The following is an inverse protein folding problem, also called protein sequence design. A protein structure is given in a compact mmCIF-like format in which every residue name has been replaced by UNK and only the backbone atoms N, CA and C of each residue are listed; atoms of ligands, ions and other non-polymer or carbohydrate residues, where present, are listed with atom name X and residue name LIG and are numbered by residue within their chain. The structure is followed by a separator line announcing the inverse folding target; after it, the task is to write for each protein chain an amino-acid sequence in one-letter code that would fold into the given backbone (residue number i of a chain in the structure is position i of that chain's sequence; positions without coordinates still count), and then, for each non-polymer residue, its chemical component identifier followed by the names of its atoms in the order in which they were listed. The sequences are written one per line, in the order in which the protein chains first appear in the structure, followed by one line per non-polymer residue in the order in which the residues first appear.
data_IF_267523346715
#
_entry.id   IF_267523346715
#
_cell.length_a   1.000
_cell.length_b   1.000
_cell.length_c   1.000
_cell.angle_alpha   90.00
_cell.angle_beta   90.00
_cell.angle_gamma   90.00
#
_symmetry.space_group_name_H-M   'P 1'
#
loop_
_entity.id
_entity.type
_entity.pdbx_description
1 polymer ?
#
# COMPACT_ATOMS: atom_id res chain seq x y z
N UNK A 1 10.35 10.96 -5.20
CA UNK A 1 9.18 10.96 -5.71
C UNK A 1 9.24 11.21 -7.14
N UNK A 2 9.94 11.84 -7.81
CA UNK A 2 9.87 12.11 -9.50
C UNK A 2 10.27 10.42 -9.93
N UNK A 3 10.95 9.74 -9.64
CA UNK A 3 11.18 8.43 -10.08
C UNK A 3 9.85 7.67 -10.94
N UNK A 4 8.83 7.93 -9.70
CA UNK A 4 7.70 6.95 -10.76
C UNK A 4 6.60 7.82 -11.35
N UNK A 5 7.06 8.62 -11.30
CA UNK A 5 5.74 9.34 -12.68
C UNK A 5 6.59 10.63 -13.14
N UNK A 6 7.34 11.10 -13.56
CA UNK A 6 8.07 11.68 -14.49
C UNK A 6 8.43 10.94 -15.35
N UNK A 7 8.91 11.96 -16.68
CA UNK A 7 9.06 11.77 -17.89
C UNK A 7 8.44 10.36 -18.62
N UNK A 8 6.95 10.13 -17.94
CA UNK A 8 6.17 8.65 -18.15
C UNK A 8 6.49 7.70 -17.86
N UNK A 9 7.34 8.02 -16.66
CA UNK A 9 7.35 6.51 -15.63
C UNK A 9 6.17 6.02 -14.98
N UNK A 10 6.60 5.01 -13.93
CA UNK A 10 5.30 4.66 -13.51
C UNK A 10 5.51 3.18 -12.56
N UNK A 11 5.34 2.91 -11.60
CA UNK A 11 5.50 1.26 -10.62
C UNK A 11 4.13 0.41 -10.56
N UNK A 12 4.88 -0.87 -10.59
CA UNK A 12 3.62 -1.67 -10.57
C UNK A 12 4.33 -2.70 -9.57
N UNK A 13 3.85 -3.70 -8.72
CA UNK A 13 4.11 -4.79 -8.37
C UNK A 13 3.62 -6.02 -8.58
N UNK A 14 4.10 -7.20 -8.49
CA UNK A 14 3.65 -8.31 -8.61
C UNK A 14 3.08 -9.39 -7.48
N UNK A 15 3.06 -8.81 -6.77
CA UNK A 15 2.66 -9.50 -5.37
C UNK A 15 1.17 -9.97 -5.84
N UNK A 16 0.73 -8.47 -5.38
CA UNK A 16 -1.09 -8.48 -5.93
C UNK A 16 -1.57 -8.76 -6.89
N UNK A 17 -0.41 -8.43 -8.33
CA UNK A 17 -0.43 -9.70 -9.25
C UNK A 17 -0.67 -11.18 -8.84
N UNK A 18 -0.03 -11.85 -8.59
CA UNK A 18 0.09 -13.19 -7.71
C UNK A 18 -1.17 -13.82 -7.41
N UNK A 19 -1.60 -13.31 -6.45
CA UNK A 19 -2.74 -12.86 -5.13
C UNK A 19 -4.19 -12.75 -6.59
N UNK A 20 -4.41 -11.49 -7.53
CA UNK A 20 -5.45 -11.58 -8.24
C UNK A 20 -5.34 -12.21 -9.15
N UNK A 21 -4.26 -13.22 -9.89
CA UNK A 21 -4.30 -14.30 -10.45
C UNK A 21 -4.68 -15.67 -10.02
N UNK A 22 -4.16 -15.85 -8.68
CA UNK A 22 -5.02 -16.75 -8.34
C UNK A 22 -6.17 -16.66 -7.90
N UNK A 23 -6.92 -15.74 -7.33
CA UNK A 23 -8.23 -15.40 -6.90
C UNK A 23 -9.38 -15.30 -7.93
N UNK A 24 -9.02 -14.82 -9.02
CA UNK A 24 -9.77 -14.56 -10.40
C UNK A 24 -9.66 -15.53 -11.46
N UNK A 25 -8.63 -15.80 -11.47
CA UNK A 25 -8.35 -16.62 -12.72
C UNK A 25 -6.96 -17.77 -12.52
N UNK A 26 -6.97 -18.47 -11.60
CA UNK A 26 -6.23 -19.64 -11.41
C UNK A 26 -5.41 -20.33 -12.32
N UNK A 27 -6.50 -20.90 -14.04
CA UNK A 27 -5.77 -21.65 -14.33
C UNK A 27 -4.64 -21.43 -15.33
N UNK A 28 -3.96 -22.36 -15.83
CA UNK A 28 -2.59 -22.43 -15.92
C UNK A 28 -1.30 -21.95 -14.86
N UNK A 29 -1.59 -21.76 -14.23
CA UNK A 29 -0.48 -21.45 -13.06
C UNK A 29 -0.69 -22.66 -11.84
N UNK A 30 0.50 -23.62 -10.96
CA UNK A 30 0.25 -24.23 -9.82
C UNK A 30 0.21 -23.24 -9.19
N UNK A 31 -0.52 -23.51 -7.76
CA UNK A 31 -0.39 -22.37 -6.64
C UNK A 31 -0.24 -23.39 -5.67
N UNK A 32 1.19 -23.14 -4.93
CA UNK A 32 1.88 -24.34 -3.59
C UNK A 32 1.04 -23.71 -2.23
N UNK A 33 0.81 -24.32 -1.22
CA UNK A 33 0.14 -24.62 -0.22
C UNK A 33 1.58 -24.30 0.91
N UNK A 34 0.85 -23.26 1.64
CA UNK A 34 1.91 -23.50 2.93
C UNK A 34 1.10 -24.57 3.97
N UNK A 35 2.29 -24.52 5.04
CA UNK A 35 1.80 -25.66 6.15
C UNK A 35 0.36 -25.53 6.93
N UNK A 36 -0.07 -24.50 6.50
CA UNK A 36 -1.47 -24.28 6.86
C UNK A 36 -2.33 -24.54 5.74
N UNK A 37 -2.25 -24.81 4.77
CA UNK A 37 -2.96 -25.56 3.67
C UNK A 37 -3.56 -24.29 2.87
N UNK A 38 -2.84 -23.27 2.82
CA UNK A 38 -3.89 -22.02 2.53
C UNK A 38 -2.28 -21.67 1.20
N UNK A 39 -3.17 -20.85 0.13
CA UNK A 39 -1.95 -20.48 -1.19
C UNK A 39 -1.11 -19.39 -0.65
N UNK A 40 0.14 -20.25 -0.62
CA UNK A 40 1.51 -19.42 -0.41
C UNK A 40 2.09 -18.17 -1.87
N UNK A 41 2.28 -17.38 -1.99
CA UNK A 41 2.92 -16.05 -2.68
C UNK A 41 4.16 -15.91 -2.52
N UNK A 42 4.58 -16.86 -1.69
CA UNK A 42 6.86 -16.71 -1.67
C UNK A 42 7.08 -16.77 -2.82
N UNK A 43 8.05 -15.79 -3.12
CA UNK A 43 8.60 -16.19 -4.59
C UNK A 43 9.46 -17.59 -4.92
N UNK A 44 10.11 -17.87 -4.23
CA UNK A 44 10.83 -19.37 -3.74
C UNK A 44 9.66 -20.36 -4.04
N UNK A 45 8.76 -20.40 -3.43
CA UNK A 45 7.55 -21.43 -3.53
C UNK A 45 7.26 -21.26 -4.98
N UNK A 46 6.38 -20.06 -5.15
CA UNK A 46 5.73 -20.07 -6.81
C UNK A 46 6.88 -20.56 -7.73
N UNK A 47 8.07 -20.34 -7.80
CA UNK A 47 9.46 -20.60 -8.97
C UNK A 47 9.71 -22.11 -9.14
N UNK A 48 9.68 -22.74 -7.77
CA UNK A 48 9.88 -23.90 -7.47
C UNK A 48 8.60 -24.66 -8.13
N UNK A 49 7.12 -24.78 -7.90
CA UNK A 49 5.61 -24.73 -8.01
C UNK A 49 5.98 -24.97 -9.79
N UNK A 50 6.17 -23.90 -10.30
CA UNK A 50 5.71 -23.79 -11.82
C UNK A 50 6.99 -23.73 -12.59
N UNK A 51 7.80 -24.88 -12.25
CA UNK A 51 9.72 -25.03 -12.92
C UNK A 51 10.55 -24.22 -13.42
N UNK A 52 10.38 -23.11 -12.49
CA UNK A 52 11.08 -21.66 -12.68
C UNK A 52 12.29 -21.70 -11.92
N UNK A 53 13.58 -21.71 -12.88
CA UNK A 53 14.48 -21.91 -12.24
C UNK A 53 15.23 -20.62 -11.16
N UNK A 54 15.50 -21.05 -9.99
CA UNK A 54 15.79 -20.06 -8.64
C UNK A 54 17.02 -20.85 -8.01
N UNK A 55 18.10 -20.57 -8.86
CA UNK A 55 19.14 -21.04 -8.06
C UNK A 55 19.87 -21.14 -6.71
N UNK A 56 19.66 -19.16 -6.70
CA UNK A 56 19.99 -18.59 -5.26
C UNK A 56 19.08 -17.55 -4.66
N UNK A 57 17.79 -18.49 -3.69
CA UNK A 57 16.85 -17.41 -2.97
C UNK A 57 17.58 -16.85 -2.78
N UNK A 58 16.98 -14.92 -2.15
CA UNK A 58 17.47 -14.17 -1.38
C UNK A 58 19.32 -13.20 -2.10
N UNK A 59 19.67 -14.06 -3.18
CA UNK A 59 20.53 -13.30 -4.28
C UNK A 59 19.72 -11.68 -5.42
N UNK A 60 20.10 -11.06 -5.27
CA UNK A 60 18.98 -9.94 -5.94
C UNK A 60 19.30 -9.91 -7.18
N UNK A 61 19.66 -10.69 -7.55
CA UNK A 61 19.56 -10.69 -9.10
C UNK A 61 18.89 -12.27 -9.72
N UNK A 62 19.19 -13.08 -9.10
CA UNK A 62 18.33 -14.70 -8.78
C UNK A 62 16.87 -13.98 -8.85
N UNK A 63 16.20 -13.34 -7.26
CA UNK A 63 14.84 -12.40 -7.66
C UNK A 63 14.16 -11.88 -8.82
N UNK A 64 15.33 -10.71 -9.23
CA UNK A 64 14.72 -10.16 -10.66
C UNK A 64 14.79 -11.23 -11.35
N UNK A 65 15.53 -12.36 -12.14
CA UNK A 65 15.17 -13.33 -13.19
C UNK A 65 13.84 -14.01 -12.72
N UNK A 66 13.63 -14.81 -11.54
CA UNK A 66 12.86 -15.47 -10.91
C UNK A 66 11.69 -14.30 -11.18
N UNK A 67 10.83 -13.06 -10.42
CA UNK A 67 9.85 -11.68 -10.61
C UNK A 67 9.91 -11.74 -12.32
N UNK A 68 10.97 -11.85 -13.02
CA UNK A 68 10.66 -11.72 -14.45
C UNK A 68 10.09 -12.46 -15.20
N UNK A 69 10.18 -13.96 -14.62
CA UNK A 69 9.90 -15.22 -15.14
C UNK A 69 8.42 -15.79 -14.79
N UNK A 70 8.02 -15.67 -13.48
CA UNK A 70 6.42 -15.37 -13.24
C UNK A 70 5.81 -14.43 -13.59
N UNK A 71 5.85 -13.07 -13.79
CA UNK A 71 5.49 -12.29 -14.91
C UNK A 71 5.28 -12.86 -16.19
N UNK A 72 6.36 -13.62 -17.16
CA UNK A 72 5.83 -13.85 -18.22
C UNK A 72 5.02 -15.05 -18.02
N UNK A 73 4.82 -16.07 -17.49
CA UNK A 73 3.91 -16.78 -17.20
C UNK A 73 2.74 -17.00 -16.77
N UNK A 74 2.52 -15.50 -16.02
CA UNK A 74 1.07 -14.79 -15.60
C UNK A 74 0.73 -14.11 -17.44
N UNK A 75 1.25 -13.53 -17.65
CA UNK A 75 0.80 -12.76 -19.08
C UNK A 75 0.80 -14.26 -20.27
N UNK A 76 1.09 -15.40 -20.19
CA UNK A 76 0.98 -15.92 -20.77
C UNK A 76 0.06 -16.78 -20.57
N UNK A 77 -0.55 -17.23 -19.80
CA UNK A 77 -1.36 -17.92 -18.62
C UNK A 77 -2.70 -17.37 -19.01
N UNK A 78 -2.69 -15.62 -18.83
CA UNK A 78 -3.76 -15.18 -18.58
C UNK A 78 -3.80 -13.51 -18.83
N UNK A 79 -3.31 -13.47 -20.22
CA UNK A 79 -3.09 -12.20 -20.69
C UNK A 79 -4.37 -11.05 -20.36
N UNK A 80 -5.00 -11.28 -20.05
CA UNK A 80 -6.70 -10.51 -20.71
C UNK A 80 -6.04 -9.60 -19.19
N UNK A 81 -6.18 -10.39 -17.86
CA UNK A 81 -5.77 -10.09 -16.41
C UNK A 81 -4.76 -9.38 -16.38
N UNK A 82 -3.47 -10.06 -17.16
CA UNK A 82 -2.49 -9.14 -16.72
C UNK A 82 -2.31 -8.24 -17.39
N UNK A 83 -3.01 -7.58 -18.51
CA UNK A 83 -3.19 -6.10 -19.24
C UNK A 83 -4.13 -5.80 -18.70
N UNK A 84 -5.26 -5.94 -17.69
CA UNK A 84 -6.14 -5.33 -17.13
C UNK A 84 -5.16 -4.74 -16.12
N UNK A 85 -4.88 -5.71 -15.24
CA UNK A 85 -3.75 -5.02 -13.85
C UNK A 85 -2.73 -3.95 -14.23
N UNK A 86 -2.20 -4.20 -15.51
CA UNK A 86 -0.92 -3.52 -15.89
C UNK A 86 -1.68 -1.81 -15.84
N UNK A 87 -2.80 -2.06 -17.07
CA UNK A 87 -3.42 -0.90 -17.32
C UNK A 87 -3.75 0.02 -15.56
N UNK A 88 -4.73 -0.85 -14.93
CA UNK A 88 -5.29 -0.23 -13.60
C UNK A 88 -3.94 -0.41 -12.43
N UNK A 89 -2.92 -0.10 -13.05
CA UNK A 89 -1.51 0.41 -11.60
C UNK A 89 -1.72 1.83 -12.21
N UNK A 90 -2.13 2.39 -13.27
CA UNK A 90 -2.35 3.95 -13.18
C UNK A 90 -3.63 4.36 -12.37
N UNK A 91 -3.19 5.32 -11.04
CA UNK A 91 -4.12 6.30 -10.19
C UNK A 91 -5.33 6.75 -11.17
N UNK A 92 -5.23 7.34 -12.07
CA UNK A 92 -6.51 7.85 -12.77
C UNK A 92 -7.15 6.75 -13.46
N UNK A 93 -6.91 5.74 -13.58
CA UNK A 93 -7.62 4.87 -14.25
C UNK A 93 -8.10 4.28 -13.25
N UNK A 94 -8.12 3.85 -11.56
CA UNK A 94 -8.32 3.01 -10.56
C UNK A 94 -9.08 4.39 -10.23
N UNK A 95 -8.95 5.28 -10.31
CA UNK A 95 -9.88 6.27 -10.06
C UNK A 95 -11.43 6.48 -11.05
N UNK A 96 -11.07 5.82 -11.93
CA UNK A 96 -12.72 5.79 -12.81
C UNK A 96 -13.70 4.39 -12.52
N UNK A 97 -12.94 3.32 -11.24
CA UNK A 97 -13.89 2.31 -10.82
C UNK A 97 -14.26 3.05 -9.61
N UNK A 98 -14.15 3.38 -9.08
CA UNK A 98 -14.73 4.69 -7.68
C UNK A 98 -15.90 5.34 -7.57
N UNK A 99 -16.61 4.91 -7.44
CA UNK A 99 -18.18 5.43 -7.77
C UNK A 99 -18.80 5.64 -5.89
N UNK A 100 -18.40 6.38 -5.82
CA UNK A 100 -19.09 6.78 -3.72
C UNK A 100 -20.31 7.12 -4.40
N UNK A 101 -20.74 7.87 -4.98
CA UNK A 101 -22.28 8.23 -4.73
C UNK A 101 -23.46 7.10 -5.04
N UNK A 102 -23.18 6.18 -6.09
CA UNK A 102 -23.95 5.30 -6.40
C UNK A 102 -23.24 3.99 -4.85
N UNK A 103 -22.29 3.88 -4.85
CA UNK A 103 -21.79 2.86 -3.87
C UNK A 103 -21.08 2.11 -4.66
N UNK A 104 -20.66 1.94 -5.73
CA UNK A 104 -20.66 1.01 -6.90
C UNK A 104 -19.89 -0.31 -5.85
N UNK A 105 -20.20 -1.24 -5.96
CA UNK A 105 -19.14 -2.33 -5.19
C UNK A 105 -18.28 -3.02 -6.59
N UNK A 106 -16.70 -3.41 -5.96
CA UNK A 106 -15.36 -3.61 -6.92
C UNK A 106 -15.30 -4.69 -5.62
N UNK A 107 -14.33 -5.92 -6.60
CA UNK A 107 -13.41 -6.46 -6.09
C UNK A 107 -12.13 -6.14 -6.05
N UNK A 108 -11.87 -6.28 -4.65
CA UNK A 108 -10.34 -5.78 -3.99
C UNK A 108 -9.52 -7.48 -3.43
N UNK A 109 -8.52 -7.09 -4.42
CA UNK A 109 -7.43 -7.99 -4.21
C UNK A 109 -6.03 -7.37 -3.04
N UNK A 110 -6.15 -7.65 -1.75
CA UNK A 110 -5.17 -7.52 -0.95
C UNK A 110 -4.69 -8.32 0.20
N UNK A 111 -3.36 -8.38 0.88
CA UNK A 111 -2.71 -9.24 1.44
C UNK A 111 -3.45 -8.83 3.18
N UNK A 112 -4.15 -7.55 3.19
CA UNK A 112 -4.96 -7.59 4.40
C UNK A 112 -5.93 -8.10 4.92
N UNK A 113 -6.58 -8.64 3.63
CA UNK A 113 -7.93 -9.86 3.89
C UNK A 113 -7.75 -11.46 4.16
N UNK A 114 -6.21 -11.31 4.47
CA UNK A 114 -5.90 -12.78 4.98
C UNK A 114 -6.36 -14.25 3.54
N UNK A 115 -4.78 -15.08 3.92
CA UNK A 115 -5.01 -16.29 2.49
C UNK A 115 -6.24 -17.03 2.85
N UNK A 116 -6.94 -17.21 3.95
CA UNK A 116 -8.10 -17.99 4.13
C UNK A 116 -9.12 -17.94 2.94
N UNK A 117 -9.36 -16.21 2.73
CA UNK A 117 -10.18 -15.88 1.55
C UNK A 117 -9.88 -15.48 -0.01
N UNK A 118 -8.45 -16.54 -0.15
CA UNK A 118 -7.06 -15.74 -1.01
C UNK A 118 -7.20 -14.75 -1.60
N UNK A 119 -6.92 -13.83 -0.11
CA UNK A 119 -6.56 -12.48 0.10
C UNK A 119 -7.62 -11.45 -0.82
N UNK A 120 -8.79 -11.74 -1.24
CA UNK A 120 -9.95 -11.09 -1.60
C UNK A 120 -11.08 -11.10 -1.26
N UNK A 121 -12.18 -9.73 -1.12
CA UNK A 121 -12.95 -9.45 -0.70
C UNK A 121 -13.50 -8.56 -1.47
N UNK A 122 -15.31 -8.33 -1.93
CA UNK A 122 -16.02 -7.62 -2.30
C UNK A 122 -15.94 -6.36 -1.26
N UNK A 123 -16.07 -4.79 -1.97
CA UNK A 123 -15.43 -3.76 -0.89
C UNK A 123 -16.31 -2.65 -1.83
N UNK A 124 -17.31 -1.54 -1.02
CA UNK A 124 -17.94 -0.55 -1.05
C UNK A 124 -16.96 0.50 -1.18
N UNK A 125 -17.20 1.62 -1.82
CA UNK A 125 -16.39 2.84 -1.37
C UNK A 125 -16.83 3.98 -0.85
N UNK A 126 -16.61 4.26 0.06
CA UNK A 126 -17.92 5.12 1.73
C UNK A 126 -17.26 6.83 1.28
N UNK A 127 -16.03 7.02 1.03
CA UNK A 127 -15.56 8.36 0.87
C UNK A 127 -13.75 8.51 0.53
N UNK A 128 -13.56 9.44 0.12
CA UNK A 128 -12.53 10.17 0.05
C UNK A 128 -11.83 10.38 0.94
N UNK A 129 -10.39 9.86 1.57
CA UNK A 129 -10.04 9.95 3.02
C UNK A 129 -10.11 11.81 3.01
N UNK A 130 -10.10 12.22 3.90
CA UNK A 130 -10.24 13.34 4.09
C UNK A 130 -8.46 14.52 4.24
N UNK A 131 -7.83 13.76 4.78
CA UNK A 131 -6.41 14.51 4.41
C UNK A 131 -5.88 13.79 3.44
N UNK A 132 -5.45 12.57 3.06
CA UNK A 132 -5.03 12.08 2.17
C UNK A 132 -5.62 11.70 0.65
N UNK A 133 -5.28 12.54 -0.26
CA UNK A 133 -5.77 12.83 -1.46
C UNK A 133 -5.68 11.30 -2.04
N UNK A 134 -4.58 10.24 -2.02
CA UNK A 134 -4.78 9.28 -2.72
C UNK A 134 -5.27 8.06 -1.60
N UNK A 135 -5.88 8.24 -1.38
CA UNK A 135 -7.10 6.77 -0.32
C UNK A 135 -8.13 7.23 -0.37
N UNK A 136 -9.38 6.33 -0.20
CA UNK A 136 -10.43 6.07 -0.80
C UNK A 136 -10.79 4.98 0.88
N UNK A 137 -11.85 5.11 1.21
CA UNK A 137 -12.23 4.15 2.60
C UNK A 137 -13.11 3.40 1.93
N UNK A 138 -12.97 2.31 2.05
CA UNK A 138 -13.42 1.36 1.43
C UNK A 138 -14.22 0.47 2.82
N UNK A 139 -15.17 0.23 2.57
CA UNK A 139 -15.99 -0.92 3.27
C UNK A 139 -15.55 -2.62 2.84
N UNK A 140 -15.18 -3.46 3.40
CA UNK A 140 -15.32 -4.85 3.59
C UNK A 140 -17.28 -5.32 3.58
N UNK A 141 -17.33 -5.60 2.64
CA UNK A 141 -18.89 -6.37 2.38
C UNK A 141 -18.63 -7.72 3.10
N UNK A 142 -18.07 -8.49 3.20
CA UNK A 142 -17.75 -9.65 3.72
C UNK A 142 -17.58 -9.90 5.48
N UNK A 143 -17.37 -8.39 5.72
CA UNK A 143 -17.71 -8.12 7.47
C UNK A 143 -19.12 -7.71 8.21
N UNK A 144 -18.65 -8.07 9.36
CA UNK A 144 -20.05 -7.50 10.17
C UNK A 144 -20.30 -6.07 10.14
N UNK A 145 -21.01 -5.11 9.61
CA UNK A 145 -21.32 -4.12 9.26
C UNK A 145 -22.40 -3.51 10.85
N UNK A 146 -22.85 -4.27 11.84
CA UNK A 146 -22.87 -4.16 13.08
C UNK A 146 -22.19 -2.64 13.80
N UNK A 147 -21.23 -2.83 13.54
CA UNK A 147 -20.39 -1.57 14.52
C UNK A 147 -20.44 -0.55 13.65
N UNK A 148 -20.49 -0.26 12.55
CA UNK A 148 -20.78 0.98 11.44
C UNK A 148 -21.96 1.54 11.64
N UNK A 149 -22.83 0.32 12.12
CA UNK A 149 -24.19 1.06 12.18
C UNK A 149 -24.75 1.98 13.91
N UNK A 150 -24.25 1.01 14.43
CA UNK A 150 -24.10 1.28 16.29
C UNK A 150 -23.92 2.24 16.88
N UNK A 151 -22.19 2.19 16.38
CA UNK A 151 -21.02 2.94 17.46
C UNK A 151 -20.96 4.45 16.76
N UNK A 152 -20.50 5.04 17.49
CA UNK A 152 -19.99 6.35 17.26
C UNK A 152 -18.75 6.19 16.54
N UNK A 153 -18.13 7.26 16.39
CA UNK A 153 -16.78 7.41 15.16
C UNK A 153 -15.60 7.21 16.27
N UNK A 154 -16.05 8.08 17.70
CA UNK A 154 -14.60 7.66 18.67
C UNK A 154 -14.46 6.17 19.24
N UNK A 155 -15.42 5.37 19.62
CA UNK A 155 -15.64 4.54 19.43
C UNK A 155 -15.41 3.37 18.39
N UNK A 156 -15.52 3.76 17.17
CA UNK A 156 -14.88 3.00 16.07
C UNK A 156 -13.76 3.41 15.78
N UNK A 157 -13.16 4.27 16.02
CA UNK A 157 -11.22 4.69 16.18
C UNK A 157 -11.04 3.92 16.68
N UNK A 158 -11.40 3.60 18.46
CA UNK A 158 -10.27 3.04 19.36
C UNK A 158 -10.89 1.30 18.37
N UNK A 159 -11.55 1.03 18.20
CA UNK A 159 -11.73 -0.25 17.70
C UNK A 159 -11.16 -0.69 16.63
N UNK A 160 -10.76 0.30 15.79
CA UNK A 160 -10.18 0.31 13.85
C UNK A 160 -8.69 -0.15 14.49
N UNK A 161 -8.10 1.04 15.64
CA UNK A 161 -6.47 0.78 16.16
C UNK A 161 -6.06 -0.59 17.00
N UNK A 162 -7.14 -0.59 17.90
CA UNK A 162 -6.95 -1.72 18.54
C UNK A 162 -6.47 -2.86 17.85
N UNK A 163 -5.15 -3.35 18.40
CA UNK A 163 -4.46 -4.52 17.39
C UNK A 163 -5.44 -6.10 17.62
N UNK A 164 -5.39 -6.78 16.29
CA UNK A 164 -6.32 -7.98 16.27
C UNK A 164 -6.23 -8.91 17.75
N UNK A 165 -4.93 -8.79 18.03
CA UNK A 165 -4.66 -10.01 19.34
C UNK A 165 -5.04 -9.12 20.54
N UNK A 166 -5.62 -8.40 20.40
CA UNK A 166 -6.60 -7.28 22.04
C UNK A 166 -7.67 -7.48 21.74
N UNK A 167 -8.22 -7.98 20.28
CA UNK A 167 -10.47 -7.87 20.15
C UNK A 167 -10.66 -9.07 20.83
N UNK A 168 -11.51 -9.29 21.44
CA UNK A 168 -12.49 -10.09 22.11
C UNK A 168 -12.94 -10.75 20.74
N UNK A 169 -13.50 -11.76 20.90
CA UNK A 169 -14.58 -12.59 19.76
C UNK A 169 -15.84 -11.94 19.95
N UNK A 170 -16.11 -11.10 20.74
CA UNK A 170 -17.83 -10.17 20.91
C UNK A 170 -17.31 -8.76 19.85
N UNK A 171 -16.03 -8.58 19.60
CA UNK A 171 -15.37 -7.27 19.22
C UNK A 171 -14.97 -7.38 17.95
N UNK A 172 -15.38 -8.07 16.60
CA UNK A 172 -14.71 -8.29 15.38
C UNK A 172 -14.09 -7.00 14.92
N UNK A 173 -13.36 -7.26 14.22
CA UNK A 173 -12.45 -6.38 13.58
C UNK A 173 -13.37 -5.52 12.87
N UNK A 174 -13.35 -3.84 12.78
CA UNK A 174 -14.42 -2.89 12.00
C UNK A 174 -14.20 -3.35 10.59
N UNK A 175 -14.98 -3.64 9.76
CA UNK A 175 -14.51 -3.45 8.34
C UNK A 175 -14.42 -2.72 7.38
N UNK A 176 -13.56 -1.81 7.68
CA UNK A 176 -12.80 -0.62 6.92
C UNK A 176 -11.65 -0.56 6.65
N UNK A 177 -11.39 -0.20 5.61
CA UNK A 177 -10.40 -0.01 4.95
C UNK A 177 -9.31 1.32 4.26
N UNK A 178 -8.13 1.55 4.39
CA UNK A 178 -7.80 2.32 3.10
C UNK A 178 -7.36 2.19 1.79
N UNK A 179 -7.74 2.16 0.78
CA UNK A 179 -7.39 2.40 -0.48
C UNK A 179 -6.17 2.88 -1.10
N UNK A 180 -5.40 2.67 -1.29
CA UNK A 180 -4.39 3.86 -1.57
C UNK A 180 -3.99 3.62 -3.12
N UNK A 181 -4.56 4.47 -3.96
CA UNK A 181 -4.52 4.47 -5.37
C UNK A 181 -3.36 4.85 -5.94
N UNK A 182 -2.68 5.22 -5.50
CA UNK A 182 -1.25 5.25 -5.65
C UNK A 182 -0.09 4.16 -5.67
N UNK A 183 -0.81 3.11 -4.88
CA UNK A 183 0.04 2.15 -4.28
C UNK A 183 -0.11 0.86 -5.17
N UNK A 184 -0.76 1.10 -6.65
CA UNK A 184 -0.73 0.07 -7.28
C UNK A 184 -2.02 -1.65 -6.78
N UNK A 185 -3.12 -0.54 -6.31
CA UNK A 185 -4.29 -1.47 -5.46
C UNK A 185 -5.08 -2.36 -6.55
N UNK A 186 -5.03 -3.66 -6.25
CA UNK A 186 -5.98 -4.60 -7.23
C UNK A 186 -7.24 -3.75 -6.59
N UNK A 187 -8.07 -3.90 -8.09
CA UNK A 187 -9.49 -3.61 -7.77
C UNK A 187 -10.33 -3.67 -9.40
N UNK A 188 -10.83 -4.21 -9.70
CA UNK A 188 -12.12 -4.40 -10.44
C UNK A 188 -13.16 -4.32 -10.33
N UNK A 189 -14.64 -4.50 -11.23
CA UNK A 189 -15.86 -4.31 -11.17
C UNK A 189 -16.22 -5.56 -10.71
N UNK A 190 -17.25 -5.23 -9.56
CA UNK A 190 -17.91 -6.86 -9.03
C UNK A 190 -18.11 -8.01 -10.10
N UNK A 191 -18.52 -7.92 -11.23
CA UNK A 191 -18.58 -9.06 -11.75
C UNK A 191 -17.13 -9.70 -12.26
N UNK A 192 -15.71 -9.33 -11.97
CA UNK A 192 -15.08 -9.84 -12.25
C UNK A 192 -14.61 -11.29 -11.57
N UNK A 193 -15.24 -11.28 -10.51
CA UNK A 193 -15.55 -12.51 -9.26
C UNK A 193 -16.28 -13.16 -9.58
N UNK A 194 -16.02 -14.59 -10.71
CA UNK A 194 -17.10 -15.26 -10.62
C UNK A 194 -17.86 -16.22 -9.38
N UNK A 195 -19.13 -16.55 -10.09
CA UNK A 195 -19.95 -17.04 -8.65
C UNK A 195 -18.78 -18.76 -8.66
N UNK A 196 -18.05 -19.36 -9.08
CA UNK A 196 -17.35 -20.53 -8.77
C UNK A 196 -16.14 -19.99 -8.13
N UNK A 197 -15.46 -18.55 -8.09
CA UNK A 197 -14.42 -18.51 -7.63
C UNK A 197 -14.80 -17.91 -6.07
N UNK A 198 -16.13 -17.39 -5.94
CA UNK A 198 -16.47 -17.23 -4.28
C UNK A 198 -16.56 -18.25 -3.69
N UNK A 199 -17.17 -19.34 -4.42
CA UNK A 199 -17.13 -20.41 -3.63
C UNK A 199 -16.13 -21.15 -3.31
N UNK A 200 -14.72 -21.19 -4.24
CA UNK A 200 -13.50 -21.48 -3.58
C UNK A 200 -13.05 -20.61 -3.14
N UNK A 201 -12.86 -19.53 -2.87
CA UNK A 201 -12.89 -18.48 -2.01
C UNK A 201 -13.16 -18.11 -0.36
N UNK A 202 -14.68 -19.37 -0.58
CA UNK A 202 -15.26 -19.06 0.89
C UNK A 202 -15.91 -17.46 0.71
N UNK A 203 -16.23 -16.92 -0.14
CA UNK A 203 -16.68 -15.39 -0.07
C UNK A 203 -18.26 -15.45 0.04
N UNK A 204 -19.13 -15.04 1.11
CA UNK A 204 -20.89 -15.20 1.27
C UNK A 204 -21.26 -14.16 0.21
N UNK A 205 -21.42 -13.89 -1.08
CA UNK A 205 -21.72 -13.44 -2.23
C UNK A 205 -23.56 -12.49 -1.48
N UNK A 206 -24.13 -13.39 -1.01
CA UNK A 206 -25.19 -13.19 -0.41
C UNK A 206 -25.46 -12.23 0.63
N UNK A 207 -24.11 -12.24 1.88
CA UNK A 207 -23.89 -11.44 2.59
C UNK A 207 -23.69 -10.12 2.61
N UNK A 208 -22.64 -10.54 1.44
CA UNK A 208 -21.86 -9.08 0.84
C UNK A 208 -23.06 -8.36 -0.21
N UNK A 209 -24.22 -8.64 -1.24
CA UNK A 209 -25.22 -7.82 -1.63
C UNK A 209 -26.12 -7.53 -0.16
N UNK A 210 -26.43 -7.85 0.63
CA UNK A 210 -27.20 -7.46 1.63
C UNK A 210 -26.50 -6.38 2.20
N UNK A 211 -25.34 -6.43 2.66
CA UNK A 211 -24.55 -5.54 3.36
C UNK A 211 -24.54 -4.21 2.50
N UNK A 212 -24.30 -4.54 1.15
CA UNK A 212 -24.46 -3.63 0.26
C UNK A 212 -25.57 -2.27 0.08
N UNK A 213 -26.74 -3.15 0.20
CA UNK A 213 -28.52 -2.84 -0.14
C UNK A 213 -28.17 -2.00 1.51
N UNK A 214 -27.72 -2.27 2.93
CA UNK A 214 -27.63 -2.07 4.35
C UNK A 214 -26.62 -0.49 4.46
N UNK A 215 -25.82 -0.72 3.47
CA UNK A 215 -25.07 0.77 3.60
C UNK A 215 -25.74 1.70 2.33
N UNK A 216 -26.66 1.24 1.47
CA UNK A 216 -26.96 2.42 0.50
C UNK A 216 -28.38 3.21 1.59
N UNK A 217 -28.89 1.83 2.25
CA UNK A 217 -30.53 2.38 3.04
C UNK A 217 -29.71 3.31 4.34
N UNK A 218 -27.99 3.56 4.50
CA UNK A 218 -27.83 4.38 6.01
C UNK A 218 -26.44 5.23 5.46
N UNK A 219 -27.16 6.52 4.78
CA UNK A 219 -25.73 6.88 3.92
C UNK A 219 -25.23 8.01 5.18
N UNK A 220 -25.87 7.84 6.10
CA UNK A 220 -25.12 8.77 7.49
C UNK A 220 -23.79 8.16 7.80
N UNK A 221 -23.44 6.69 7.57
CA UNK A 221 -22.36 5.88 7.40
C UNK A 221 -21.17 6.96 6.56
N UNK A 222 -21.38 7.26 5.54
CA UNK A 222 -20.57 7.94 5.50
C UNK A 222 -19.28 9.59 6.25
N UNK A 223 -20.67 9.89 6.92
CA UNK A 223 -20.30 11.02 7.58
C UNK A 223 -19.61 10.66 8.70
N UNK A 224 -20.01 9.80 9.22
CA UNK A 224 -19.07 8.75 10.61
C UNK A 224 -18.02 8.44 9.99
N UNK A 225 -17.68 7.67 8.84
CA UNK A 225 -16.28 7.42 8.48
C UNK A 225 -15.32 8.44 8.16
N UNK A 226 -16.13 9.76 7.36
CA UNK A 226 -14.87 10.82 7.26
C UNK A 226 -14.73 11.40 8.50
N UNK A 227 -15.72 11.18 9.38
CA UNK A 227 -15.15 11.80 11.07
C UNK A 227 -14.30 11.19 11.32
N UNK A 228 -14.09 9.87 11.35
CA UNK A 228 -13.18 8.93 12.02
C UNK A 228 -11.80 9.28 11.49
N UNK A 229 -11.31 9.43 10.00
CA UNK A 229 -10.49 9.65 9.33
C UNK A 229 -9.88 11.01 9.44
N UNK A 230 -10.89 11.71 9.76
CA UNK A 230 -10.53 13.22 9.77
C UNK A 230 -9.61 13.71 11.23
N UNK A 231 -10.11 13.16 12.16
CA UNK A 231 -9.88 13.19 13.86
C UNK A 231 -9.13 12.28 14.06
N UNK A 232 -8.21 11.50 13.76
CA UNK A 232 -7.42 10.49 13.66
C UNK A 232 -6.29 11.14 14.34
N UNK A 233 -5.84 10.67 15.59
CA UNK A 233 -4.75 10.84 16.26
C UNK A 233 -3.53 11.31 15.48
N UNK A 234 -2.81 12.52 14.97
CA UNK A 234 -1.09 12.50 14.01
C UNK A 234 -0.24 11.70 15.09
N UNK A 235 -0.05 10.79 13.60
CA UNK A 235 1.23 9.92 14.29
C UNK A 235 2.11 11.05 15.06
N UNK A 236 2.63 10.94 15.78
CA UNK A 236 3.61 11.37 16.79
C UNK A 236 4.98 11.54 15.81
N UNK A 237 5.25 12.52 15.57
CA UNK A 237 6.43 12.43 14.51
C UNK A 237 7.59 12.19 15.56
N UNK A 238 8.56 11.78 14.66
CA UNK A 238 9.38 11.80 15.49
C UNK A 238 10.79 12.27 15.44
N UNK A 239 11.30 12.75 15.67
CA UNK A 239 12.30 14.23 16.60
C UNK A 239 13.67 14.12 15.07
N UNK A 240 13.76 12.15 14.42
CA UNK A 240 15.02 11.80 14.36
C UNK A 240 14.70 12.42 12.53
N UNK A 241 15.46 13.16 11.78
CA UNK A 241 15.25 13.63 10.79
C UNK A 241 15.05 12.71 9.62
N UNK A 242 16.01 11.20 9.77
CA UNK A 242 15.79 10.20 8.91
C UNK A 242 14.17 9.12 9.42
N UNK A 243 13.97 9.80 10.03
CA UNK A 243 12.07 9.12 9.94
C UNK A 243 11.29 10.19 10.18
N UNK A 244 11.89 11.08 9.17
CA UNK A 244 10.50 12.33 8.77
C UNK A 244 10.68 12.60 7.26
N UNK A 245 10.77 11.43 6.70
CA UNK A 245 10.39 11.46 5.45
C UNK A 245 9.02 12.29 4.75
N UNK A 246 7.98 11.75 6.07
CA UNK A 246 6.78 11.82 5.71
C UNK A 246 5.94 13.32 6.32
N UNK A 247 6.78 13.98 6.82
CA UNK A 247 6.28 15.38 7.76
C UNK A 247 6.06 16.70 6.51
N UNK A 248 6.23 16.25 5.00
CA UNK A 248 6.02 17.38 4.22
C UNK A 248 6.95 17.20 3.22
N UNK A 249 6.21 17.53 1.59
CA UNK A 249 6.90 17.48 0.54
C UNK A 249 7.83 18.95 0.96
N UNK A 250 9.26 18.87 0.14
CA UNK A 250 10.09 20.06 -0.39
C UNK A 250 9.56 20.69 -0.77
N UNK A 251 9.82 22.63 -0.64
CA UNK A 251 9.65 23.51 -1.93
C UNK A 251 10.29 23.24 -3.08
N UNK A 252 10.42 24.09 -4.13
CA UNK A 252 10.71 24.27 -4.89
C UNK A 252 12.03 24.80 -5.19
N UNK A 253 12.36 25.73 -4.10
CA UNK A 253 13.93 26.85 -3.46
C UNK A 253 14.57 25.49 -2.74
N UNK A 254 13.76 24.68 -2.45
CA UNK A 254 14.72 23.48 -1.35
C UNK A 254 14.97 22.35 -2.35
N UNK A 255 14.04 22.12 -3.37
CA UNK A 255 14.47 21.06 -4.46
C UNK A 255 15.72 21.45 -5.29
N UNK A 256 15.37 22.79 -5.33
CA UNK A 256 17.11 23.78 -6.54
C UNK A 256 18.11 23.76 -5.54
N UNK A 257 18.23 24.24 -4.31
CA UNK A 257 19.55 23.53 -3.63
C UNK A 257 20.11 22.47 -3.27
N UNK A 258 18.98 21.65 -2.98
CA UNK A 258 19.35 19.94 -2.96
C UNK A 258 20.19 19.87 -4.42
N UNK A 259 19.92 20.43 -5.62
CA UNK A 259 20.23 19.60 -6.53
C UNK A 259 21.84 20.53 -6.63
N UNK A 260 21.79 21.80 -6.17
CA UNK A 260 23.19 22.56 -5.93
C UNK A 260 24.15 21.79 -5.26
N UNK A 261 23.61 21.59 -4.03
CA UNK A 261 24.30 20.43 -3.19
C UNK A 261 24.84 19.14 -4.00
N UNK A 262 24.28 18.31 -4.33
CA UNK A 262 24.27 17.03 -5.00
C UNK A 262 25.28 17.06 -6.28
N UNK A 263 25.57 18.39 -6.96
CA UNK A 263 26.48 18.80 -8.01
C UNK A 263 27.94 19.05 -7.43
N UNK A 264 27.59 19.78 -6.13
CA UNK A 264 28.88 20.51 -5.28
C UNK A 264 29.68 19.05 -5.06
N UNK A 265 31.16 19.56 -5.34
CA UNK A 265 32.33 18.53 -4.76
C UNK A 265 31.85 18.18 -3.27
N UNK A 266 32.40 17.55 -2.72
CA UNK A 266 32.00 16.73 -1.00
C UNK A 266 33.07 18.33 -0.39
N UNK A 267 34.34 18.14 -0.77
CA UNK A 267 34.81 19.39 -0.33
C UNK A 267 34.83 20.85 -0.18
N UNK A 268 33.99 21.09 -0.92
CA UNK A 268 33.70 22.55 -0.95
C UNK A 268 31.88 22.49 -0.26
N UNK A 269 31.56 21.58 0.03
CA UNK A 269 30.20 21.63 0.55
C UNK A 269 30.23 22.40 2.06
N UNK A 270 31.00 22.25 3.00
CA UNK A 270 31.11 23.02 3.90
C UNK A 270 31.30 24.41 3.95
N UNK A 271 31.34 25.00 2.80
CA UNK A 271 31.80 26.69 1.84
C UNK A 271 30.37 27.07 1.84
N UNK A 272 29.36 25.79 1.30
CA UNK A 272 28.29 25.90 0.95
C UNK A 272 26.88 27.30 1.53
N UNK A 273 26.68 28.56 1.61
CA UNK A 273 26.02 29.42 2.20
C UNK A 273 24.63 28.85 1.49
N UNK A 274 24.01 28.26 2.03
CA UNK A 274 22.45 28.00 1.12
C UNK A 274 21.40 28.12 2.60
N UNK A 275 20.02 28.75 1.88
CA UNK A 275 19.27 29.23 3.15
C UNK A 275 17.90 27.95 2.58
N UNK A 276 17.53 27.46 3.60
CA UNK A 276 16.70 26.39 3.28
C UNK A 276 15.47 26.64 3.76
N UNK A 277 14.21 26.66 3.42
CA UNK A 277 12.78 26.95 4.05
C UNK A 277 12.64 25.51 4.71
N UNK A 278 12.78 24.28 4.65
CA UNK A 278 12.25 23.35 5.08
C UNK A 278 13.44 23.31 6.36
N UNK A 279 13.02 22.99 7.64
CA UNK A 279 13.77 22.67 8.99
C UNK A 279 14.47 21.29 8.85
N UNK A 280 14.45 20.36 8.63
CA UNK A 280 14.49 19.00 8.44
C UNK A 280 15.95 19.27 7.29
N UNK A 281 16.47 20.60 6.39
CA UNK A 281 17.71 20.25 5.86
C UNK A 281 18.94 20.20 5.89
N UNK A 282 18.95 21.42 7.07
CA UNK A 282 20.79 21.32 7.51
C UNK A 282 20.91 20.23 8.50
N UNK A 283 19.91 19.33 9.16
CA UNK A 283 20.36 18.40 9.33
C UNK A 283 20.46 17.09 8.18
N UNK A 284 20.03 16.83 7.55
CA UNK A 284 20.08 16.11 6.63
C UNK A 284 21.47 16.14 6.06
N UNK A 285 22.32 17.33 5.46
CA UNK A 285 22.79 17.72 4.79
C UNK A 285 24.25 17.64 5.84
N UNK A 286 24.27 17.80 7.49
CA UNK A 286 25.16 17.20 7.97
C UNK A 286 25.44 15.60 8.50
N UNK A 287 24.49 15.08 8.56
CA UNK A 287 24.35 13.55 8.53
C UNK A 287 24.72 12.85 7.48
N UNK A 288 24.35 13.87 6.04
CA UNK A 288 24.94 13.15 4.60
C UNK A 288 26.82 13.22 4.47
N UNK A 289 26.87 14.82 5.28
CA UNK A 289 28.34 14.57 4.63
C UNK A 289 29.21 13.86 5.57
N UNK A 290 28.43 13.58 6.81
CA UNK A 290 29.57 12.91 8.31
C UNK A 290 29.58 11.33 7.91
N UNK A 291 28.40 10.94 7.20
CA UNK A 291 28.15 9.60 6.66
C UNK A 291 28.74 9.00 5.66
N UNK A 292 29.03 10.10 4.80
CA UNK A 292 29.49 9.49 3.31
C UNK A 292 31.16 10.82 2.96
N UNK A 293 31.25 11.57 3.83
CA UNK A 293 32.35 12.27 3.30
C UNK A 293 33.05 12.46 4.94
N UNK A 294 33.41 11.75 5.68
CA UNK A 294 33.81 12.07 7.12
C UNK A 294 34.96 13.00 7.17
N UNK A 295 36.02 12.77 6.48
CA UNK A 295 36.96 13.56 6.04
C UNK A 295 36.52 15.16 5.73
N UNK A 296 35.63 15.39 5.23
CA UNK A 296 35.43 17.04 5.21
C UNK A 296 34.82 17.39 6.42
N UNK A 297 34.75 16.98 7.54
CA UNK A 297 34.38 17.24 8.63
C UNK A 297 35.36 18.40 9.64
N UNK A 298 35.08 19.38 10.13
CA UNK A 298 35.59 20.61 10.85
C UNK A 298 35.87 19.52 12.67
N UNK A 299 36.61 19.68 13.36
CA UNK A 299 36.46 19.32 14.63
C UNK A 299 35.24 19.12 15.56
N UNK A 300 34.42 20.40 15.60
CA UNK A 300 33.31 20.81 16.11
C UNK A 300 32.46 19.60 15.48
N UNK A 301 32.26 19.61 13.99
CA UNK A 301 31.16 18.58 13.99
C UNK A 301 31.89 17.36 13.75
N UNK A 302 33.00 17.07 13.81
CA UNK A 302 33.39 15.40 14.17
C UNK A 302 32.84 15.14 15.62
N UNK A 303 33.19 16.10 16.69
CA UNK A 303 32.79 15.67 18.20
C UNK A 303 31.09 15.73 18.48
N UNK A 304 30.09 16.47 17.12
CA UNK A 304 28.83 16.53 17.18
C UNK A 304 28.25 15.22 17.01
N UNK A 305 29.36 14.59 15.64
CA UNK A 305 29.03 13.13 14.79
C UNK A 305 29.36 12.40 16.22
N UNK A 306 30.30 11.97 17.05
CA UNK A 306 30.83 10.95 18.06
C UNK A 306 29.63 11.05 18.57
N UNK A 307 29.13 12.20 19.09
CA UNK A 307 28.39 12.44 20.81
C UNK A 307 27.18 11.76 19.61
N UNK A 308 26.47 11.83 18.22
CA UNK A 308 25.13 11.29 17.48
C UNK A 308 25.60 9.66 17.75
N UNK A 309 26.67 9.35 17.86
CA UNK A 309 26.68 7.60 17.52
C UNK A 309 27.05 6.98 18.89
N UNK A 310 27.19 7.69 20.04
CA UNK A 310 26.84 7.34 21.49
C UNK A 310 25.67 7.02 21.90
#
# INVERSE_FOLDING_TARGET
YAYSWQNGNSRWDLLDVMRACYALRPDGIVWPENEDGFPSFRLEHLTRANGVEHTQAHDAMSDVYATIAMAKQVKQAQPRLFDFLLQYRNKHKLNTLIDIAEVTPLVHVSGMFGAARGNTSWVAPLAWHPVNKNAAIMCDLAGDLTPLLTLNADQLRERLYTRRDALTVDQPPIPLKLVHINKCPVLAPARTLLPENTERLGIDRRTCRQNLQLLRQHPQVREKVVALFAEAEPYKGSDDVDARLYDGFFSDADKAAMKIIQQTKPQDLPALDLAFSDSRMKELLFRFRARNYPNTLNNAEQQRWLQYRQ
#
